data_IF_961848986954
#
_entry.id   IF_961848986954
#
_cell.length_a   1.000
_cell.length_b   1.000
_cell.length_c   1.000
_cell.angle_alpha   90.00
_cell.angle_beta   90.00
_cell.angle_gamma   90.00
#
_symmetry.space_group_name_H-M   'P 1'
#
loop_
_entity.id
_entity.type
_entity.pdbx_description
1 polymer ?
#
# COMPACT_ATOMS: atom_id res chain seq x y z
N UNK A 1 30.95 58.13 91.94
CA UNK A 1 30.75 59.63 91.46
C UNK A 1 29.97 60.12 89.98
N UNK A 2 29.28 60.81 89.82
CA UNK A 2 28.17 61.23 88.73
C UNK A 2 26.94 60.52 88.31
N UNK A 3 25.76 60.34 88.70
CA UNK A 3 24.30 61.40 88.65
C UNK A 3 24.54 61.87 87.09
N UNK A 4 23.40 61.33 86.27
CA UNK A 4 22.51 62.19 86.18
C UNK A 4 21.47 61.62 85.06
N UNK A 5 19.79 61.77 85.42
CA UNK A 5 19.21 62.39 84.74
C UNK A 5 18.32 61.40 84.22
N UNK A 6 16.90 60.99 84.41
CA UNK A 6 15.80 60.41 83.98
C UNK A 6 14.87 61.22 82.96
N UNK A 7 14.73 61.14 82.01
CA UNK A 7 14.21 62.20 81.06
C UNK A 7 12.88 61.22 80.64
N UNK A 8 11.83 61.10 81.15
CA UNK A 8 10.06 60.56 80.96
C UNK A 8 9.83 61.48 79.46
N UNK A 9 9.68 60.12 78.56
CA UNK A 9 8.81 60.81 77.66
C UNK A 9 7.41 59.93 77.47
N UNK A 10 6.30 60.77 77.56
CA UNK A 10 5.25 60.45 77.41
C UNK A 10 4.61 59.98 76.19
N UNK A 11 4.56 59.09 75.74
CA UNK A 11 4.33 58.75 74.23
C UNK A 11 2.63 58.68 74.29
N UNK A 12 1.92 59.44 73.74
CA UNK A 12 0.40 59.66 73.41
C UNK A 12 0.35 58.29 72.12
N UNK A 13 -0.23 57.72 72.62
CA UNK A 13 -0.37 55.88 71.32
C UNK A 13 -2.20 56.82 71.07
N UNK A 14 -1.95 57.51 69.59
CA UNK A 14 -3.29 57.64 68.92
C UNK A 14 -3.57 56.11 68.30
N UNK A 15 -4.69 55.18 68.92
CA UNK A 15 -5.21 54.65 68.47
C UNK A 15 -6.55 54.97 67.05
N UNK A 16 -5.75 54.95 66.10
CA UNK A 16 -6.12 55.27 64.87
C UNK A 16 -7.58 54.07 64.57
N UNK A 17 -8.27 53.69 64.82
CA UNK A 17 -9.41 52.38 64.37
C UNK A 17 -9.46 52.85 62.31
N UNK A 18 -8.70 51.89 62.28
CA UNK A 18 -9.01 51.43 60.87
C UNK A 18 -10.30 50.28 60.70
N UNK A 19 -11.55 51.00 60.37
CA UNK A 19 -12.44 50.53 59.90
C UNK A 19 -12.38 49.66 58.57
N UNK A 20 -11.89 48.62 58.91
CA UNK A 20 -12.18 47.68 58.11
C UNK A 20 -13.51 47.49 57.03
N UNK A 21 -13.29 48.10 55.75
CA UNK A 21 -14.66 47.66 55.11
C UNK A 21 -14.81 46.58 54.64
N UNK A 22 -15.75 45.39 55.55
CA UNK A 22 -15.77 44.31 54.84
C UNK A 22 -16.65 44.59 53.88
N UNK A 23 -15.97 44.29 52.17
CA UNK A 23 -16.82 44.11 51.20
C UNK A 23 -17.20 43.27 51.28
N UNK A 24 -18.60 42.88 51.13
CA UNK A 24 -19.70 41.53 50.54
C UNK A 24 -18.69 41.03 49.79
N UNK A 25 -18.67 39.83 49.83
CA UNK A 25 -18.10 38.99 48.38
C UNK A 25 -19.10 39.04 47.41
N UNK A 26 -18.43 39.63 46.42
CA UNK A 26 -19.17 39.62 44.70
C UNK A 26 -20.00 38.36 44.69
N UNK A 27 -21.07 38.64 44.16
CA UNK A 27 -22.29 37.23 44.46
C UNK A 27 -21.49 36.31 42.80
N UNK A 28 -21.48 35.46 43.21
CA UNK A 28 -20.84 33.91 42.53
C UNK A 28 -21.78 34.08 41.35
N UNK A 29 -21.05 34.04 39.98
CA UNK A 29 -21.74 33.88 38.43
C UNK A 29 -22.67 33.32 38.36
N UNK A 30 -23.62 33.22 37.78
CA UNK A 30 -24.43 31.77 37.54
C UNK A 30 -23.82 31.28 36.57
N UNK A 31 -24.27 29.96 36.25
CA UNK A 31 -24.28 28.83 34.94
C UNK A 31 -24.20 29.61 34.09
N UNK A 32 -25.26 30.58 33.09
CA UNK A 32 -26.11 31.30 32.36
C UNK A 32 -25.00 32.16 32.28
N UNK A 33 -24.42 33.26 32.94
CA UNK A 33 -23.12 33.93 32.86
C UNK A 33 -22.37 33.81 32.28
N UNK A 34 -21.81 32.72 33.07
CA UNK A 34 -20.50 31.77 32.90
C UNK A 34 -20.64 31.54 31.02
N UNK A 35 -21.37 30.93 30.86
CA UNK A 35 -21.80 30.44 29.47
C UNK A 35 -21.79 31.52 28.76
N UNK A 36 -22.87 32.55 28.80
CA UNK A 36 -22.48 33.80 27.76
C UNK A 36 -21.23 34.50 27.98
N UNK A 37 -20.13 34.47 29.11
CA UNK A 37 -18.80 34.92 29.14
C UNK A 37 -18.01 34.25 28.21
N UNK A 38 -18.14 33.00 27.95
CA UNK A 38 -17.29 32.34 27.18
C UNK A 38 -17.35 32.04 26.06
N UNK A 39 -18.84 32.10 25.68
CA UNK A 39 -19.26 32.30 24.15
C UNK A 39 -18.87 33.96 23.50
N UNK A 40 -19.20 34.81 24.65
CA UNK A 40 -18.50 36.29 23.85
C UNK A 40 -16.95 36.70 23.83
N UNK A 41 -16.26 35.41 24.44
CA UNK A 41 -14.64 35.41 24.64
C UNK A 41 -14.74 34.81 23.33
N UNK A 42 -14.99 34.21 22.66
CA UNK A 42 -14.91 32.88 22.07
C UNK A 42 -13.84 31.73 22.79
N UNK A 43 -14.28 31.60 23.93
CA UNK A 43 -13.31 30.35 24.94
C UNK A 43 -13.85 29.00 24.68
N UNK A 44 -15.04 28.98 24.53
CA UNK A 44 -15.47 27.79 24.05
C UNK A 44 -15.89 27.51 22.48
N UNK A 45 -15.81 28.34 22.30
CA UNK A 45 -15.32 27.54 20.45
C UNK A 45 -13.81 27.21 20.16
N UNK A 46 -12.79 28.11 20.88
CA UNK A 46 -11.51 27.67 20.69
C UNK A 46 -11.48 26.45 21.32
N UNK A 47 -12.06 25.99 22.45
CA UNK A 47 -12.23 24.77 23.14
C UNK A 47 -12.60 23.72 22.83
N UNK A 48 -13.58 23.81 21.85
CA UNK A 48 -14.17 22.72 21.13
C UNK A 48 -13.38 22.68 19.60
N UNK A 49 -12.89 23.57 18.98
CA UNK A 49 -11.95 23.77 18.28
C UNK A 49 -10.64 22.59 18.65
N UNK A 50 -10.13 22.69 19.55
CA UNK A 50 -9.01 21.91 20.13
C UNK A 50 -9.56 20.29 20.71
N UNK A 51 -11.19 20.33 20.83
CA UNK A 51 -11.31 18.91 21.20
C UNK A 51 -11.19 18.25 19.81
N UNK A 52 -11.93 19.00 18.52
CA UNK A 52 -12.09 18.52 17.30
C UNK A 52 -10.69 18.24 16.66
N UNK A 53 -9.52 18.68 16.70
CA UNK A 53 -8.35 18.67 16.58
C UNK A 53 -8.04 17.69 17.26
N UNK A 54 -7.55 17.40 17.99
CA UNK A 54 -7.32 16.21 19.28
C UNK A 54 -8.21 14.77 18.64
N UNK A 55 -9.26 15.03 18.44
CA UNK A 55 -10.36 13.96 17.76
C UNK A 55 -9.17 13.62 16.40
N UNK A 56 -9.71 14.15 15.86
CA UNK A 56 -8.82 13.86 13.99
C UNK A 56 -7.50 13.57 14.50
N UNK A 57 -6.65 13.93 15.11
CA UNK A 57 -5.24 13.67 15.25
C UNK A 57 -5.30 12.12 15.83
N UNK A 58 -6.36 11.52 17.00
CA UNK A 58 -5.92 10.61 17.09
C UNK A 58 -6.87 9.63 16.44
N UNK A 59 -7.41 9.86 15.67
CA UNK A 59 -8.05 9.27 14.15
C UNK A 59 -7.10 8.86 13.05
N UNK A 60 -6.60 9.84 12.83
CA UNK A 60 -5.12 9.74 11.98
C UNK A 60 -4.03 8.48 12.38
N UNK A 61 -3.74 9.16 13.90
CA UNK A 61 -2.12 8.20 14.15
C UNK A 61 -2.93 6.68 14.65
N UNK A 62 -4.55 6.44 14.94
CA UNK A 62 -4.96 5.16 14.52
C UNK A 62 -4.93 4.29 13.75
N UNK A 63 -5.13 5.35 12.72
CA UNK A 63 -5.46 4.54 11.13
C UNK A 63 -3.75 4.23 11.04
N UNK A 64 -2.78 5.52 11.12
CA UNK A 64 -1.27 5.25 10.62
C UNK A 64 -1.25 3.92 11.75
N UNK A 65 -0.98 3.62 12.48
CA UNK A 65 -0.68 2.53 13.77
C UNK A 65 -1.21 1.09 13.04
N UNK A 66 -2.82 1.27 12.93
CA UNK A 66 -2.84 0.16 11.93
C UNK A 66 -2.44 -0.77 10.58
N UNK A 67 -2.36 0.61 9.94
CA UNK A 67 -1.58 0.51 8.57
C UNK A 67 -0.53 -0.28 8.54
N UNK A 68 0.30 0.57 9.59
CA UNK A 68 1.72 0.22 9.85
C UNK A 68 1.48 -1.53 10.59
N UNK A 69 0.82 -1.92 11.63
CA UNK A 69 1.00 -3.43 12.15
C UNK A 69 0.61 -4.05 10.89
N UNK A 70 -0.50 -4.06 9.86
CA UNK A 70 -1.30 -4.55 8.40
C UNK A 70 0.47 -4.80 7.61
N UNK A 71 0.78 -3.51 7.30
CA UNK A 71 2.01 -3.83 6.44
C UNK A 71 3.43 -4.42 7.13
N UNK A 72 3.41 -4.88 8.50
CA UNK A 72 4.30 -5.56 8.97
C UNK A 72 3.72 -7.01 8.79
N UNK A 73 2.73 -7.13 9.06
CA UNK A 73 1.87 -8.67 9.07
C UNK A 73 1.80 -9.31 7.68
N UNK A 74 1.56 -8.14 6.60
CA UNK A 74 1.89 -8.68 5.19
C UNK A 74 3.68 -8.81 4.86
N UNK A 75 4.27 -8.41 5.55
CA UNK A 75 6.01 -8.24 5.28
C UNK A 75 6.59 -9.56 5.42
N UNK A 76 5.78 -10.46 6.91
CA UNK A 76 5.89 -11.33 7.63
C UNK A 76 5.14 -12.78 6.45
N UNK A 77 4.19 -12.47 5.94
CA UNK A 77 3.93 -13.37 5.09
C UNK A 77 4.48 -13.48 3.44
N UNK A 78 5.17 -12.36 3.49
CA UNK A 78 5.38 -12.73 2.34
C UNK A 78 6.55 -13.31 2.23
N UNK A 79 7.22 -13.82 3.15
CA UNK A 79 8.28 -14.55 2.92
C UNK A 79 7.96 -16.02 3.05
N UNK A 80 6.47 -16.03 2.78
CA UNK A 80 5.88 -17.39 2.35
C UNK A 80 5.65 -17.77 0.55
N UNK A 81 6.12 -16.73 0.05
CA UNK A 81 6.30 -16.50 -1.76
C UNK A 81 7.26 -17.66 -1.82
N UNK A 82 6.53 -18.54 -2.97
CA UNK A 82 7.42 -19.52 -3.33
C UNK A 82 8.78 -18.98 -4.06
N UNK A 83 10.16 -19.43 -3.91
CA UNK A 83 11.39 -19.34 -4.65
C UNK A 83 11.07 -19.16 -6.12
N UNK A 84 11.90 -17.95 -6.83
CA UNK A 84 12.02 -17.90 -8.19
C UNK A 84 12.37 -19.05 -8.82
N UNK A 85 12.00 -19.60 -9.89
CA UNK A 85 12.62 -20.67 -10.74
C UNK A 85 12.76 -20.50 -12.05
N UNK A 86 13.63 -19.84 -12.66
CA UNK A 86 13.76 -18.94 -13.74
C UNK A 86 13.37 -20.23 -15.13
N UNK A 87 13.45 -21.84 -14.63
CA UNK A 87 12.71 -22.68 -15.96
C UNK A 87 11.55 -22.69 -16.14
N UNK A 88 10.99 -21.84 -15.17
CA UNK A 88 9.28 -22.01 -14.99
C UNK A 88 8.70 -20.64 -14.97
N UNK A 89 9.14 -20.18 -14.53
CA UNK A 89 8.69 -18.48 -13.90
C UNK A 89 9.07 -17.80 -15.41
N UNK A 90 8.12 -16.51 -15.76
CA UNK A 90 8.36 -15.59 -17.02
C UNK A 90 9.03 -14.45 -15.93
N UNK A 91 10.22 -14.00 -16.43
CA UNK A 91 10.99 -13.07 -15.94
C UNK A 91 11.12 -11.67 -17.12
N UNK A 92 10.65 -10.69 -17.01
CA UNK A 92 11.15 -9.85 -17.65
C UNK A 92 12.47 -9.31 -17.00
N UNK A 93 13.39 -8.56 -17.74
CA UNK A 93 14.66 -8.28 -17.34
C UNK A 93 15.65 -9.68 -17.00
N UNK A 94 17.01 -9.54 -16.04
CA UNK A 94 18.08 -10.13 -15.71
C UNK A 94 17.33 -11.49 -14.76
N UNK A 95 17.20 -12.73 -15.18
CA UNK A 95 17.30 -13.80 -13.94
C UNK A 95 17.99 -13.39 -12.87
N UNK A 96 19.15 -13.59 -12.57
CA UNK A 96 20.26 -13.32 -11.40
C UNK A 96 20.14 -11.48 -10.91
N UNK A 97 19.02 -11.18 -11.29
CA UNK A 97 18.69 -9.55 -10.81
C UNK A 97 19.05 -9.32 -9.00
N UNK A 98 19.27 -8.42 -8.36
CA UNK A 98 19.22 -8.52 -7.07
C UNK A 98 17.82 -8.19 -6.29
N UNK A 99 17.00 -7.60 -7.15
CA UNK A 99 15.69 -7.39 -7.14
C UNK A 99 15.29 -7.93 -7.89
N UNK A 100 14.24 -8.37 -7.44
CA UNK A 100 12.84 -9.53 -8.13
C UNK A 100 11.65 -8.62 -7.40
N UNK A 101 10.50 -7.81 -8.52
CA UNK A 101 9.45 -7.36 -8.54
C UNK A 101 8.35 -8.66 -8.88
N UNK A 102 7.80 -9.73 -8.02
CA UNK A 102 7.10 -10.59 -7.94
C UNK A 102 5.61 -9.96 -8.20
N UNK A 103 4.95 -10.03 -9.11
CA UNK A 103 3.95 -9.53 -9.49
C UNK A 103 2.73 -10.68 -9.34
N UNK A 104 1.82 -10.60 -8.70
CA UNK A 104 0.31 -11.49 -8.70
C UNK A 104 -0.65 -10.59 -9.88
N UNK A 105 -1.02 -10.92 -10.75
CA UNK A 105 -1.47 -10.63 -11.42
C UNK A 105 -2.83 -10.79 -12.46
N UNK A 106 -3.80 -10.05 -12.42
CA UNK A 106 -5.14 -10.71 -13.44
C UNK A 106 -5.01 -9.54 -14.43
N UNK A 107 -5.54 -10.18 -15.65
CA UNK A 107 -5.31 -9.98 -16.96
C UNK A 107 -6.97 -8.93 -17.10
N UNK A 108 -7.45 -9.66 -16.57
CA UNK A 108 -9.13 -9.01 -16.74
C UNK A 108 -9.20 -7.74 -15.44
N UNK A 109 -8.27 -7.67 -14.30
CA UNK A 109 -8.71 -6.41 -13.50
C UNK A 109 -7.89 -4.88 -14.18
N UNK A 110 -8.61 -4.10 -14.16
CA UNK A 110 -8.51 -2.72 -14.71
C UNK A 110 -6.93 -2.16 -13.82
N UNK A 111 -6.82 -2.37 -12.65
CA UNK A 111 -5.77 -1.68 -12.12
C UNK A 111 -4.18 -2.94 -12.69
N UNK A 112 -4.36 -3.56 -12.67
CA UNK A 112 -3.52 -4.66 -13.68
C UNK A 112 -2.82 -3.82 -14.49
N UNK A 113 -4.09 -3.69 -15.59
CA UNK A 113 -4.01 -3.11 -16.71
C UNK A 113 -3.35 -1.42 -16.54
N UNK A 114 -3.87 -0.83 -15.57
CA UNK A 114 -2.86 0.43 -15.40
C UNK A 114 -1.79 0.23 -15.25
N UNK A 115 -1.06 -0.92 -13.97
CA UNK A 115 -0.18 -1.01 -13.54
C UNK A 115 0.99 -2.12 -14.81
N UNK A 116 0.64 -2.19 -15.50
CA UNK A 116 1.52 -3.58 -16.58
C UNK A 116 2.51 -3.15 -17.01
N UNK A 117 2.75 -1.65 -17.66
CA UNK A 117 3.99 -0.85 -18.20
C UNK A 117 4.72 -0.94 -16.31
N UNK A 118 3.97 -0.63 -15.23
CA UNK A 118 4.82 0.53 -14.17
C UNK A 118 6.57 -0.56 -14.25
N UNK A 119 5.75 -1.87 -13.90
CA UNK A 119 7.32 -2.80 -13.16
C UNK A 119 8.31 -2.76 -14.56
N UNK A 120 7.69 -2.77 -15.66
CA UNK A 120 8.96 -2.92 -16.86
C UNK A 120 10.03 -1.49 -17.27
N UNK A 121 9.16 -0.64 -16.80
CA UNK A 121 9.41 0.84 -16.96
C UNK A 121 10.79 1.08 -16.20
N UNK A 122 10.18 0.70 -14.57
CA UNK A 122 11.50 0.24 -13.29
C UNK A 122 12.69 -0.36 -13.80
N UNK A 123 12.45 -1.57 -14.16
CA UNK A 123 13.37 -2.44 -14.76
C UNK A 123 14.47 -2.19 -15.92
N UNK A 124 14.17 -1.67 -16.85
CA UNK A 124 14.17 -0.40 -17.72
C UNK A 124 15.24 0.70 -17.37
N UNK A 125 15.00 1.23 -16.28
CA UNK A 125 15.39 2.71 -15.87
C UNK A 125 16.55 2.00 -14.62
N UNK A 126 16.71 0.51 -14.44
CA UNK A 126 17.77 -0.45 -13.52
C UNK A 126 18.02 -1.23 -14.27
N UNK A 127 18.69 -1.74 -15.06
CA UNK A 127 18.93 -2.74 -15.91
C UNK A 127 20.14 -3.77 -15.36
N UNK A 128 19.98 -5.33 -14.71
CA UNK A 128 20.42 -5.65 -14.38
C UNK A 128 20.95 -5.92 -12.57
N UNK A 129 20.02 -4.87 -12.08
CA UNK A 129 19.93 -4.60 -10.71
C UNK A 129 18.08 -5.21 -10.35
N UNK A 130 17.35 -5.23 -11.55
CA UNK A 130 15.99 -5.44 -11.14
C UNK A 130 15.07 -6.43 -12.15
N UNK A 131 14.10 -7.08 -11.85
CA UNK A 131 13.73 -7.78 -12.71
C UNK A 131 11.96 -8.29 -12.37
N UNK A 132 11.17 -8.35 -13.16
CA UNK A 132 10.02 -8.50 -12.66
C UNK A 132 9.51 -9.83 -12.87
N UNK A 133 9.07 -10.53 -11.94
CA UNK A 133 8.42 -12.32 -12.29
C UNK A 133 6.84 -12.30 -12.40
N UNK A 134 6.13 -12.65 -12.97
CA UNK A 134 4.77 -12.53 -13.63
C UNK A 134 4.12 -13.71 -12.61
N UNK A 135 3.18 -13.72 -11.90
CA UNK A 135 2.30 -14.77 -11.50
C UNK A 135 1.19 -14.46 -11.71
N UNK A 136 0.47 -15.50 -11.85
CA UNK A 136 -1.09 -15.64 -12.22
C UNK A 136 -2.14 -15.33 -11.30
N UNK A 137 -2.66 -14.44 -10.59
CA UNK A 137 -3.81 -14.51 -9.91
C UNK A 137 -5.00 -14.09 -10.27
N UNK A 138 -5.37 -15.11 -11.25
CA UNK A 138 -6.98 -14.73 -11.63
C UNK A 138 -8.18 -14.45 -10.58
N UNK A 139 -8.88 -13.66 -10.37
CA UNK A 139 -10.03 -12.98 -9.01
C UNK A 139 -11.55 -13.91 -9.92
N UNK A 140 -11.86 -14.52 -9.11
CA UNK A 140 -13.12 -15.08 -9.12
C UNK A 140 -14.48 -14.51 -9.90
N UNK A 141 -14.26 -13.10 -9.50
CA UNK A 141 -15.68 -12.32 -10.31
C UNK A 141 -14.88 -11.52 -11.48
N UNK A 142 -13.61 -12.23 -12.32
CA UNK A 142 -13.46 -11.65 -13.81
C UNK A 142 -13.59 -13.63 -14.33
N UNK A 143 -13.46 -14.37 -13.66
CA UNK A 143 -14.26 -15.42 -14.26
C UNK A 143 -15.08 -15.92 -15.44
N UNK A 144 -14.92 -16.19 -16.67
CA UNK A 144 -14.18 -17.30 -16.42
C UNK A 144 -12.89 -16.73 -17.97
N UNK A 145 -13.22 -15.32 -17.97
CA UNK A 145 -12.05 -14.56 -19.05
C UNK A 145 -10.73 -14.82 -18.70
N UNK A 146 -10.47 -14.19 -16.86
CA UNK A 146 -9.02 -14.26 -15.90
C UNK A 146 -8.23 -15.54 -16.54
N UNK A 147 -8.97 -16.80 -15.86
CA UNK A 147 -8.28 -17.96 -16.21
C UNK A 147 -8.12 -17.94 -17.47
N UNK A 148 -9.11 -17.99 -18.51
CA UNK A 148 -8.29 -18.45 -20.34
C UNK A 148 -7.48 -17.51 -20.78
N UNK A 149 -7.41 -16.43 -19.91
CA UNK A 149 -6.24 -15.31 -20.25
C UNK A 149 -5.01 -15.51 -20.28
N UNK A 150 -4.65 -15.99 -18.78
CA UNK A 150 -3.75 -16.66 -17.63
C UNK A 150 -3.46 -17.64 -18.63
N UNK A 151 -4.43 -18.54 -18.79
CA UNK A 151 -3.85 -20.34 -19.54
C UNK A 151 -3.54 -19.95 -21.39
N UNK A 152 -3.40 -18.57 -21.88
CA UNK A 152 -2.94 -18.19 -23.15
C UNK A 152 -1.83 -18.26 -22.84
N UNK A 153 -1.61 -16.90 -21.95
CA UNK A 153 -0.28 -16.54 -21.88
C UNK A 153 0.63 -17.64 -21.40
N UNK A 154 0.64 -18.40 -20.63
CA UNK A 154 1.48 -19.75 -20.27
C UNK A 154 1.69 -20.71 -21.43
N UNK A 155 0.96 -21.03 -22.21
CA UNK A 155 0.67 -21.77 -23.71
C UNK A 155 1.62 -21.29 -24.54
N UNK A 156 1.60 -19.80 -24.49
CA UNK A 156 2.32 -19.07 -25.59
C UNK A 156 3.60 -18.79 -25.42
N UNK A 157 3.98 -18.86 -24.18
CA UNK A 157 5.35 -18.81 -22.86
C UNK A 157 6.16 -19.98 -23.44
N UNK A 158 4.98 -21.52 -22.93
CA UNK A 158 5.67 -23.04 -23.10
C UNK A 158 6.29 -23.23 -24.62
N UNK A 159 5.42 -22.66 -25.41
CA UNK A 159 5.75 -22.64 -26.74
C UNK A 159 6.75 -21.82 -27.18
N UNK A 160 7.02 -20.83 -27.16
CA UNK A 160 8.07 -19.47 -27.56
C UNK A 160 9.16 -19.13 -26.82
N UNK A 161 9.18 -19.86 -25.85
CA UNK A 161 9.52 -18.81 -24.69
C UNK A 161 9.20 -17.67 -23.78
N UNK A 162 10.50 -17.47 -23.03
CA UNK A 162 9.91 -16.03 -22.41
C UNK A 162 9.57 -14.54 -23.02
N UNK A 163 10.33 -14.45 -23.85
CA UNK A 163 10.09 -13.12 -25.01
C UNK A 163 8.64 -12.91 -25.68
N UNK A 164 8.10 -14.36 -25.81
CA UNK A 164 7.10 -14.50 -26.62
C UNK A 164 5.66 -14.43 -25.25
N UNK A 165 5.53 -14.51 -24.07
CA UNK A 165 5.26 -14.52 -22.92
C UNK A 165 4.62 -13.16 -22.61
N UNK A 166 6.06 -12.19 -22.45
CA UNK A 166 5.66 -10.88 -22.39
C UNK A 166 4.99 -10.07 -23.58
N UNK A 167 5.63 -10.82 -24.41
CA UNK A 167 4.71 -9.78 -26.14
C UNK A 167 3.43 -10.15 -26.08
N UNK A 168 3.19 -11.24 -25.34
CA UNK A 168 1.74 -11.86 -25.76
C UNK A 168 0.50 -10.85 -24.46
N UNK A 169 1.24 -10.91 -23.26
CA UNK A 169 0.84 -10.45 -21.78
C UNK A 169 0.86 -8.95 -22.22
N UNK A 170 1.26 -8.00 -22.98
CA UNK A 170 0.94 -6.16 -23.40
C UNK A 170 0.22 -6.67 -23.91
N UNK A 171 0.51 -7.64 -25.03
CA UNK A 171 -1.05 -7.62 -25.76
C UNK A 171 -2.43 -8.05 -25.37
N UNK A 172 -2.38 -9.19 -24.58
CA UNK A 172 -3.28 -8.86 -23.82
C UNK A 172 -4.18 -7.49 -23.24
N UNK A 173 -3.43 -7.33 -22.37
CA UNK A 173 -3.32 -5.77 -21.62
C UNK A 173 -4.29 -4.43 -22.10
N UNK A 174 -3.24 -4.55 -23.87
CA UNK A 174 -3.43 -3.80 -24.49
C UNK A 174 -5.03 -3.87 -24.90
N UNK A 175 -5.80 -4.87 -25.47
CA UNK A 175 -6.65 -5.45 -25.68
C UNK A 175 -7.84 -5.53 -24.55
N UNK A 176 -8.05 -6.26 -23.74
CA UNK A 176 -8.60 -6.54 -23.02
C UNK A 176 -9.88 -5.78 -22.19
N UNK A 177 -10.68 -5.59 -22.78
CA UNK A 177 -12.10 -5.00 -22.01
C UNK A 177 -12.00 -4.84 -20.55
N UNK A 178 -11.61 -5.76 -19.79
CA UNK A 178 -11.35 -5.57 -17.98
C UNK A 178 -12.93 -6.27 -17.70
N UNK A 179 -12.61 -6.75 -16.20
CA UNK A 179 -14.13 -6.86 -15.56
C UNK A 179 -14.50 -8.11 -16.14
N UNK A 180 -14.09 -9.50 -16.78
CA UNK A 180 -14.43 -10.61 -17.46
C UNK A 180 -14.74 -10.39 -18.72
N UNK A 181 -15.06 -9.12 -19.06
CA UNK A 181 -15.15 -9.52 -20.76
C UNK A 181 -14.31 -9.84 -21.79
N UNK A 182 -13.17 -9.88 -21.42
CA UNK A 182 -11.91 -10.55 -22.44
C UNK A 182 -11.86 -9.50 -23.34
N UNK A 183 -10.66 -10.32 -24.61
CA UNK A 183 -10.87 -9.11 -25.77
C UNK A 183 -11.88 -8.90 -26.93
N UNK A 184 -11.95 -7.95 -27.43
CA UNK A 184 -13.01 -7.84 -28.49
C UNK A 184 -12.89 -8.53 -29.10
N UNK A 185 -14.63 -9.35 -29.25
CA UNK A 185 -14.65 -10.44 -30.44
C UNK A 185 -14.34 -9.72 -31.87
N UNK A 186 -13.83 -10.26 -32.55
CA UNK A 186 -13.48 -9.92 -34.13
C UNK A 186 -13.34 -11.07 -35.20
N UNK A 187 -14.37 -10.97 -35.99
CA UNK A 187 -14.38 -12.25 -37.30
C UNK A 187 -15.02 -13.52 -35.87
N UNK A 188 -14.75 -14.61 -36.84
CA UNK A 188 -15.12 -16.21 -36.44
C UNK A 188 -13.94 -16.81 -35.60
N UNK A 189 -12.86 -16.18 -35.10
CA UNK A 189 -11.49 -16.63 -34.26
C UNK A 189 -11.91 -15.88 -33.25
N UNK A 190 -11.12 -17.07 -31.90
CA UNK A 190 -11.18 -16.79 -30.86
C UNK A 190 -10.00 -15.59 -30.72
N UNK A 191 -10.43 -14.10 -30.19
CA UNK A 191 -9.24 -13.35 -30.24
C UNK A 191 -8.00 -13.59 -29.12
N UNK A 192 -7.81 -14.14 -27.86
CA UNK A 192 -6.67 -14.78 -27.82
C UNK A 192 -6.37 -15.60 -28.72
N UNK A 193 -6.80 -16.72 -29.51
CA UNK A 193 -6.15 -17.26 -30.17
C UNK A 193 -5.43 -16.79 -31.67
N UNK A 194 -6.73 -15.70 -32.02
CA UNK A 194 -6.12 -14.47 -33.04
C UNK A 194 -4.51 -14.09 -32.45
N UNK A 195 -4.23 -13.62 -30.91
CA UNK A 195 -3.52 -12.97 -31.01
C UNK A 195 -2.26 -13.83 -30.44
N UNK A 196 -2.11 -14.70 -30.00
CA UNK A 196 -1.30 -15.85 -29.82
C UNK A 196 -0.58 -16.17 -31.60
N UNK A 197 -1.38 -16.61 -32.62
CA UNK A 197 -1.22 -16.34 -33.81
C UNK A 197 0.05 -15.73 -34.30
N UNK A 198 0.14 -14.12 -33.84
CA UNK A 198 1.04 -13.15 -34.10
C UNK A 198 2.24 -13.80 -33.25
N UNK A 199 2.20 -14.54 -32.87
CA UNK A 199 3.73 -15.07 -31.86
C UNK A 199 3.97 -16.28 -32.77
N UNK A 200 3.43 -17.14 -33.60
CA UNK A 200 3.96 -17.87 -34.69
C UNK A 200 4.01 -19.18 -34.09
N UNK A 201 2.63 -19.48 -32.75
CA UNK A 201 2.39 -20.73 -32.16
C UNK A 201 2.17 -21.74 -33.13
N UNK A 202 2.18 -23.33 -32.84
CA UNK A 202 1.49 -24.01 -33.01
C UNK A 202 0.10 -23.88 -32.90
N UNK A 203 -1.03 -23.85 -33.73
CA UNK A 203 -2.56 -24.13 -33.00
C UNK A 203 -3.20 -25.46 -31.91
N UNK A 204 -2.56 -26.55 -32.85
CA UNK A 204 -3.06 -27.89 -32.07
C UNK A 204 -2.81 -27.68 -30.71
N UNK A 205 -1.40 -27.63 -30.65
CA UNK A 205 -0.11 -27.51 -29.49
C UNK A 205 -1.28 -26.85 -28.43
N UNK A 206 -1.05 -25.44 -28.87
CA UNK A 206 -1.98 -24.08 -27.64
C UNK A 206 -3.15 -24.63 -27.37
N UNK A 207 -4.19 -25.45 -28.27
CA UNK A 207 -5.48 -25.31 -27.83
C UNK A 207 -5.43 -26.58 -27.46
N UNK A 208 -4.73 -27.53 -27.05
CA UNK A 208 -4.20 -28.98 -26.34
C UNK A 208 -3.38 -28.33 -24.79
N UNK A 209 -2.72 -26.66 -25.11
CA UNK A 209 -2.37 -26.77 -24.10
C UNK A 209 -2.96 -25.79 -22.93
N UNK A 210 -3.95 -25.27 -23.33
CA UNK A 210 -5.00 -24.55 -23.31
C UNK A 210 -5.96 -24.94 -21.79
N UNK A 211 -6.48 -26.57 -22.06
CA UNK A 211 -7.15 -27.26 -21.84
C UNK A 211 -6.72 -28.57 -20.94
N UNK A 212 -5.31 -28.22 -20.67
CA UNK A 212 -4.63 -28.69 -19.99
C UNK A 212 -4.60 -29.07 -18.14
N UNK A 213 -4.63 -30.11 -18.14
CA UNK A 213 -4.90 -29.86 -15.91
C UNK A 213 -3.75 -29.44 -15.55
N UNK A 214 -2.31 -29.35 -16.16
CA UNK A 214 -1.42 -29.16 -16.01
C UNK A 214 -1.31 -27.71 -16.20
N UNK A 215 -1.56 -27.02 -16.85
CA UNK A 215 -2.12 -25.58 -17.27
C UNK A 215 -2.59 -24.74 -15.80
N UNK A 216 -3.81 -25.46 -15.83
CA UNK A 216 -4.82 -24.85 -14.85
C UNK A 216 -4.35 -25.41 -13.19
N UNK A 217 -3.32 -26.11 -13.33
CA UNK A 217 -2.90 -26.98 -11.89
C UNK A 217 -1.59 -25.78 -11.07
N UNK A 218 -1.11 -25.14 -12.53
CA UNK A 218 0.01 -23.95 -12.49
C UNK A 218 -0.54 -22.37 -11.94
N UNK A 219 -2.04 -22.39 -12.74
CA UNK A 219 -2.19 -21.13 -11.85
C UNK A 219 -3.11 -21.14 -10.73
N UNK A 220 -3.97 -22.71 -10.31
CA UNK A 220 -3.82 -22.29 -9.14
C UNK A 220 -2.78 -22.44 -8.48
N UNK A 221 -1.80 -22.93 -8.15
CA UNK A 221 -0.34 -22.86 -7.39
C UNK A 221 0.10 -21.14 -7.76
N UNK A 222 0.12 -20.55 -8.33
CA UNK A 222 0.04 -19.32 -8.55
C UNK A 222 -0.64 -18.21 -7.47
N UNK A 223 -2.18 -18.74 -7.46
CA UNK A 223 -2.55 -18.19 -6.63
C UNK A 223 -2.81 -18.77 -4.70
N UNK A 224 -2.54 -19.69 -4.87
CA UNK A 224 -2.31 -20.49 -3.62
C UNK A 224 -0.88 -19.65 -3.18
N UNK A 225 -0.13 -19.62 -3.49
CA UNK A 225 1.09 -18.83 -3.35
C UNK A 225 0.74 -17.65 -2.87
N UNK A 226 0.26 -16.87 -3.73
CA UNK A 226 0.27 -15.63 -3.44
C UNK A 226 -1.01 -15.50 -2.42
N UNK A 227 -1.78 -15.98 -2.24
CA UNK A 227 -2.71 -16.33 -0.93
C UNK A 227 -1.60 -16.30 0.78
N UNK A 228 -0.68 -17.45 0.53
CA UNK A 228 -0.13 -18.04 1.62
C UNK A 228 0.97 -16.77 1.84
N UNK A 229 1.41 -15.68 0.88
CA UNK A 229 2.33 -15.03 0.73
C UNK A 229 1.90 -13.19 1.43
N UNK A 230 -0.02 -13.60 1.64
CA UNK A 230 -0.59 -11.81 1.61
C UNK A 230 -1.36 -11.09 0.71
N UNK A 231 -1.11 -11.82 -0.37
CA UNK A 231 -1.49 -10.97 -1.51
C UNK A 231 -3.14 -11.37 -1.58
N UNK A 232 -4.02 -10.44 -1.08
CA UNK A 232 -5.20 -10.46 -1.15
C UNK A 232 -6.07 -10.21 -2.35
N UNK A 233 -5.43 -9.27 -3.27
CA UNK A 233 -6.25 -8.55 -4.47
C UNK A 233 -5.16 -8.04 -5.45
N UNK A 234 -5.37 -7.86 -6.28
CA UNK A 234 -4.38 -7.30 -7.78
C UNK A 234 -4.14 -5.85 -8.50
N UNK A 235 -3.29 -5.41 -8.59
CA UNK A 235 -1.92 -5.97 -8.87
C UNK A 235 -1.69 -6.10 -6.90
N UNK A 236 -0.56 -7.31 -6.50
CA UNK A 236 -0.22 -7.20 -5.48
C UNK A 236 1.08 -7.83 -5.77
N UNK A 237 2.09 -6.84 -5.54
CA UNK A 237 3.81 -6.91 -5.60
C UNK A 237 4.52 -7.23 -4.59
N UNK A 238 5.36 -8.03 -4.43
CA UNK A 238 6.29 -8.21 -3.53
C UNK A 238 8.23 -8.08 -3.97
N UNK A 239 8.21 -7.13 -3.36
CA UNK A 239 9.79 -7.37 -3.52
C UNK A 239 10.73 -7.92 -2.94
N UNK A 240 12.00 -8.46 -3.13
CA UNK A 240 12.50 -9.65 -2.84
C UNK A 240 13.98 -9.39 -2.77
N UNK A 241 14.94 -8.72 -1.91
CA UNK A 241 15.98 -8.78 -2.29
C UNK A 241 16.74 -10.46 -1.88
N UNK A 242 17.53 -10.35 -3.03
CA UNK A 242 18.33 -11.47 -2.80
C UNK A 242 19.35 -11.76 -2.43
N UNK A 243 19.87 -10.74 -1.96
CA UNK A 243 21.62 -10.35 -1.28
C UNK A 243 21.21 -10.20 0.37
N UNK A 244 20.11 -9.82 0.54
CA UNK A 244 19.91 -9.77 2.22
C UNK A 244 18.97 -10.42 2.28
N UNK A 245 17.82 -10.84 1.74
CA UNK A 245 16.67 -11.39 1.99
C UNK A 245 15.88 -11.26 2.80
N UNK A 246 15.98 -9.57 2.05
CA UNK A 246 15.05 -8.57 2.75
C UNK A 246 13.80 -8.53 1.82
N UNK A 247 12.45 -8.25 1.93
CA UNK A 247 10.55 -7.90 1.56
C UNK A 247 10.25 -6.82 1.98
N UNK A 248 9.58 -6.32 1.01
CA UNK A 248 8.76 -5.21 0.74
C UNK A 248 7.59 -5.44 0.10
N UNK A 249 6.06 -4.88 0.63
CA UNK A 249 4.78 -5.19 0.33
C UNK A 249 4.41 -4.58 0.08
N UNK A 250 4.16 -4.58 -1.75
CA UNK A 250 3.10 -3.31 -2.47
C UNK A 250 1.38 -3.61 -2.68
N UNK A 251 0.90 -2.84 -2.15
CA UNK A 251 -0.90 -3.73 -2.44
C UNK A 251 -1.01 -2.28 -3.99
N UNK A 252 -1.69 -2.97 -4.67
CA UNK A 252 -2.29 -2.13 -5.67
C UNK A 252 -1.80 -1.31 -6.68
N UNK A 253 -2.14 -0.36 -7.53
CA UNK A 253 -1.55 -0.18 -8.85
C UNK A 253 -0.86 1.03 -8.28
N UNK A 254 0.36 1.03 -8.25
CA UNK A 254 1.63 2.35 -7.35
C UNK A 254 1.72 2.95 -8.97
N UNK A 255 2.04 4.19 -8.96
CA UNK A 255 3.22 4.91 -9.87
C UNK A 255 4.60 4.77 -10.11
N UNK A 256 5.12 4.88 -10.81
CA UNK A 256 6.44 4.11 -11.06
C UNK A 256 7.47 5.04 -10.54
N UNK A 257 7.63 6.37 -9.66
CA UNK A 257 8.07 6.60 -9.12
C UNK A 257 8.20 5.94 -7.76
N UNK A 258 6.66 5.74 -7.24
CA UNK A 258 7.04 5.13 -6.13
C UNK A 258 6.97 3.24 -5.57
N UNK A 259 7.68 2.84 -6.73
CA UNK A 259 7.78 1.04 -7.44
C UNK A 259 9.26 1.53 -7.13
N UNK A 260 9.71 2.60 -7.52
CA UNK A 260 11.08 2.30 -8.10
C UNK A 260 11.93 2.85 -6.18
N UNK A 261 11.48 4.23 -5.59
CA UNK A 261 11.82 4.62 -4.45
C UNK A 261 11.58 2.88 -3.50
N UNK A 262 10.66 2.21 -3.37
CA UNK A 262 10.56 1.04 -2.74
C UNK A 262 11.76 -0.10 -3.00
N UNK A 263 12.25 0.22 -4.49
CA UNK A 263 13.29 -0.94 -4.85
C UNK A 263 14.72 -0.14 -4.32
N UNK A 264 15.07 1.08 -4.47
CA UNK A 264 16.42 1.76 -3.97
C UNK A 264 16.27 1.51 -2.57
N UNK A 265 15.33 1.47 -1.78
CA UNK A 265 15.14 1.53 -0.43
C UNK A 265 15.59 -0.18 0.17
N UNK A 266 15.32 -0.76 -0.64
CA UNK A 266 15.07 -2.30 -0.55
C UNK A 266 16.61 -2.67 -1.37
N UNK A 267 17.12 -1.96 -1.94
CA UNK A 267 18.91 -2.08 -1.98
C UNK A 267 19.81 -1.57 -1.70
N UNK A 268 19.34 -0.68 -0.46
CA UNK A 268 19.97 0.24 0.40
C UNK A 268 19.87 -0.42 1.80
N UNK A 269 18.86 -1.66 1.65
CA UNK A 269 18.86 -1.84 3.21
C UNK A 269 20.31 -3.02 3.66
N UNK A 270 20.67 -2.79 4.35
CA UNK A 270 21.92 -3.80 4.86
C UNK A 270 21.27 -4.71 5.59
N UNK A 271 22.16 -5.81 5.97
CA UNK A 271 21.86 -6.96 6.51
C UNK A 271 21.52 -6.70 7.82
#
# INVERSE_FOLDING_TARGET
MRMTFLKTLLLICWLTTAEVNAQSPAPTPTTDEIIKSLEKSGALDKAIQRGIQRYRQNQIKAAEDKQQKEGLERAKMAKNARAINSNNDFIYGKPDAVISIIEYSDFECPYCKQFSSVPIEVVNQMPGEVNVVWRDFPLQFHEPMASKEAAAAICVGQQKGNDAFWKFNEGIFKNTLTNGQGLPKSNNIDPLQALANEQGIDIEQYKACISSEAVQKRINADIEDGRNAGISGTPGVILVNHKTGGFNVLAGAVPVESLKDAVEKLLAAKK
#
